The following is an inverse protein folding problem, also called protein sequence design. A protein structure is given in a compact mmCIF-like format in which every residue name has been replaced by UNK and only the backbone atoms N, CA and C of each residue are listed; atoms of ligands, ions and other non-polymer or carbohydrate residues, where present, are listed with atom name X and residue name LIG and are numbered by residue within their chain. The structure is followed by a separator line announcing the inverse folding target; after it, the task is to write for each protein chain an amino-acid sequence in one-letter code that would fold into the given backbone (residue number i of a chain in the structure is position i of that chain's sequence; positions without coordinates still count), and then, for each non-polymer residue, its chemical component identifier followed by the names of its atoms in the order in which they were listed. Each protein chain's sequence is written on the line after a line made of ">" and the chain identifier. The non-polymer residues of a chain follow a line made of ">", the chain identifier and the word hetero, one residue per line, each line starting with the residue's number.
data_IF_321972285280
#
_entry.id   IF_321972285280
#
_cell.length_a   1.000
_cell.length_b   1.000
_cell.length_c   1.000
_cell.angle_alpha   90.00
_cell.angle_beta   90.00
_cell.angle_gamma   90.00
#
_symmetry.space_group_name_H-M   'P 1'
#
loop_
_entity.id
_entity.type
_entity.pdbx_description
1 polymer ?
#
# COMPACT_ATOMS: atom_id res chain seq x y z
N UNK A 1 10.33 -7.75 -27.92
CA UNK A 1 8.52 -7.96 -27.47
C UNK A 1 8.34 -8.80 -26.50
N UNK A 2 8.11 -10.01 -26.79
CA UNK A 2 8.23 -10.70 -25.69
C UNK A 2 9.23 -10.95 -24.68
N UNK A 3 10.60 -10.63 -24.97
CA UNK A 3 11.45 -10.32 -23.49
C UNK A 3 11.32 -9.52 -22.54
N UNK A 4 10.52 -8.37 -23.07
CA UNK A 4 9.77 -7.61 -22.68
C UNK A 4 8.58 -7.53 -21.68
N UNK A 5 8.11 -8.26 -22.21
CA UNK A 5 6.60 -8.65 -21.28
C UNK A 5 7.13 -9.64 -20.17
N UNK A 6 8.03 -10.61 -20.30
CA UNK A 6 8.54 -11.72 -19.03
C UNK A 6 9.14 -11.22 -18.47
N UNK A 7 9.45 -10.00 -18.41
CA UNK A 7 10.76 -8.62 -17.44
C UNK A 7 9.61 -8.26 -16.23
N UNK A 8 8.30 -7.93 -16.95
CA UNK A 8 7.21 -7.34 -15.97
C UNK A 8 6.84 -8.32 -15.25
N UNK A 9 6.15 -8.96 -15.76
CA UNK A 9 5.28 -10.59 -15.42
C UNK A 9 6.40 -10.82 -13.70
N UNK A 10 7.60 -11.55 -14.14
CA UNK A 10 8.88 -11.32 -13.02
C UNK A 10 8.68 -10.89 -12.29
N UNK A 11 8.75 -9.45 -12.40
CA UNK A 11 9.04 -8.42 -11.06
C UNK A 11 7.99 -8.75 -10.23
N UNK A 12 6.58 -8.69 -10.65
CA UNK A 12 5.00 -8.82 -9.94
C UNK A 12 5.09 -10.16 -9.27
N UNK A 13 5.53 -11.15 -9.80
CA UNK A 13 5.56 -12.37 -9.48
C UNK A 13 6.50 -12.19 -8.24
N UNK A 14 7.47 -11.95 -8.61
CA UNK A 14 8.25 -11.90 -7.16
C UNK A 14 7.64 -11.05 -6.07
N UNK A 15 7.11 -10.17 -6.27
CA UNK A 15 6.48 -9.55 -4.43
C UNK A 15 5.40 -9.83 -4.19
N UNK A 16 4.43 -10.55 -5.37
CA UNK A 16 3.66 -11.85 -4.66
C UNK A 16 4.12 -13.12 -3.94
N UNK A 17 5.28 -13.49 -4.71
CA UNK A 17 5.89 -14.41 -3.70
C UNK A 17 6.52 -14.10 -2.24
N UNK A 18 7.11 -13.09 -2.50
CA UNK A 18 7.60 -12.47 -1.18
C UNK A 18 6.48 -12.19 -0.20
N UNK A 19 5.57 -11.82 -0.19
CA UNK A 19 4.42 -11.83 0.71
C UNK A 19 3.91 -12.73 1.28
N UNK A 20 3.99 -13.89 0.30
CA UNK A 20 2.82 -15.11 0.35
C UNK A 20 4.34 -15.77 1.68
N UNK A 21 5.63 -15.89 1.35
CA UNK A 21 6.84 -16.74 1.64
C UNK A 21 6.94 -16.58 3.41
N UNK A 22 6.64 -14.66 3.46
CA UNK A 22 6.92 -14.54 4.83
C UNK A 22 6.14 -14.93 6.33
N UNK A 23 4.88 -15.30 5.72
CA UNK A 23 4.04 -15.95 6.56
C UNK A 23 3.78 -17.14 6.97
N UNK A 24 5.33 -17.72 6.60
CA UNK A 24 5.27 -18.96 6.86
C UNK A 24 6.63 -19.37 7.81
N UNK A 25 6.86 -18.64 8.77
CA UNK A 25 7.88 -19.00 9.32
C UNK A 25 6.98 -19.48 10.79
N UNK A 26 7.54 -20.84 11.66
CA UNK A 26 6.85 -21.36 12.91
C UNK A 26 6.92 -20.47 14.15
N UNK A 27 5.92 -20.09 14.40
CA UNK A 27 5.76 -20.21 15.71
C UNK A 27 6.27 -20.73 16.77
N UNK A 28 7.68 -20.87 17.34
CA UNK A 28 7.61 -21.78 18.13
C UNK A 28 7.51 -21.05 19.62
N UNK A 29 6.08 -22.24 20.03
CA UNK A 29 5.47 -21.83 21.65
C UNK A 29 6.64 -22.15 22.37
N UNK A 30 7.07 -21.64 23.23
CA UNK A 30 7.41 -21.71 24.54
C UNK A 30 6.28 -21.75 25.65
N UNK A 31 6.20 -22.57 26.66
CA UNK A 31 5.27 -22.67 27.14
C UNK A 31 5.55 -22.64 28.90
N UNK A 32 4.31 -21.87 29.28
CA UNK A 32 4.52 -21.48 31.12
C UNK A 32 4.74 -20.56 31.65
N UNK A 33 4.03 -20.00 32.76
CA UNK A 33 3.72 -20.64 33.98
C UNK A 33 2.26 -19.82 34.46
N UNK A 34 1.53 -20.43 34.84
CA UNK A 34 0.35 -20.08 35.89
C UNK A 34 0.81 -19.19 36.84
N UNK A 35 -0.27 -18.10 37.44
CA UNK A 35 -0.19 -17.83 38.82
C UNK A 35 -1.49 -17.07 38.77
N UNK A 36 -2.21 -17.75 39.75
CA UNK A 36 -3.89 -17.46 39.78
C UNK A 36 -3.97 -16.32 41.11
N UNK A 37 -4.94 -15.80 41.06
CA UNK A 37 -5.71 -14.53 41.87
C UNK A 37 -6.79 -14.28 41.41
N UNK A 38 -8.15 -14.61 42.57
CA UNK A 38 -9.68 -14.47 42.56
C UNK A 38 -10.08 -13.28 42.01
N UNK A 39 -11.39 -13.51 41.48
CA UNK A 39 -12.70 -13.00 41.44
C UNK A 39 -12.59 -11.78 42.16
N UNK A 40 -13.68 -10.92 41.33
CA UNK A 40 -14.58 -9.78 42.08
C UNK A 40 -15.26 -9.48 40.69
N UNK A 41 -16.73 -10.13 40.75
CA UNK A 41 -18.28 -9.62 39.80
C UNK A 41 -18.31 -8.57 39.96
N UNK A 42 -18.64 -7.91 39.09
CA UNK A 42 -19.33 -6.48 39.35
C UNK A 42 -19.81 -6.64 37.29
N UNK A 43 -21.41 -6.78 37.24
CA UNK A 43 -22.09 -7.05 36.34
C UNK A 43 -22.52 -5.61 35.59
N UNK A 44 -21.73 -4.98 34.89
CA UNK A 44 -21.89 -3.98 33.93
C UNK A 44 -22.78 -4.14 32.41
N UNK A 45 -24.04 -4.10 32.61
CA UNK A 45 -24.25 -4.36 31.05
C UNK A 45 -23.61 -3.61 29.95
N UNK A 46 -23.12 -4.37 29.15
CA UNK A 46 -21.96 -4.14 28.01
C UNK A 46 -23.11 -4.64 27.14
N UNK A 47 -23.33 -3.16 26.23
CA UNK A 47 -24.20 -2.92 24.82
C UNK A 47 -22.79 -3.30 23.88
N UNK A 48 -23.02 -4.26 23.51
CA UNK A 48 -22.09 -5.01 22.63
C UNK A 48 -22.48 -3.86 21.43
N UNK A 49 -22.08 -2.56 21.42
CA UNK A 49 -21.59 -1.96 19.92
C UNK A 49 -20.42 -2.69 19.66
N UNK A 50 -21.08 -3.49 17.93
CA UNK A 50 -20.31 -3.83 17.13
C UNK A 50 -19.08 -2.94 16.64
N UNK A 51 -17.66 -3.13 17.02
CA UNK A 51 -16.63 -1.79 16.78
C UNK A 51 -15.90 -2.59 15.60
N UNK A 52 -16.92 -2.41 14.42
CA UNK A 52 -16.56 -2.07 13.34
C UNK A 52 -15.46 -0.86 13.14
N UNK A 53 -14.04 -1.41 13.20
CA UNK A 53 -13.37 -0.54 12.60
C UNK A 53 -12.65 -0.22 12.14
N UNK A 54 -13.81 0.72 11.01
CA UNK A 54 -13.44 1.34 9.93
C UNK A 54 -11.65 2.15 9.66
N UNK A 55 -10.95 1.99 9.03
CA UNK A 55 -9.53 2.65 8.68
C UNK A 55 -9.49 3.40 7.45
N UNK A 56 -9.30 4.57 7.40
CA UNK A 56 -9.26 5.43 6.48
C UNK A 56 -7.86 6.01 6.38
N UNK A 57 -7.71 5.39 4.31
CA UNK A 57 -6.67 5.85 3.68
C UNK A 57 -7.32 6.97 2.71
N UNK A 58 -5.74 7.51 3.00
CA UNK A 58 -5.55 8.81 2.07
C UNK A 58 -4.81 8.46 0.52
N UNK A 59 -4.91 9.51 -0.05
CA UNK A 59 -4.19 9.44 -1.18
C UNK A 59 -2.69 9.82 -0.81
N UNK A 60 -1.77 9.08 -1.56
CA UNK A 60 -0.59 8.61 -1.25
C UNK A 60 -0.10 10.16 -2.03
N UNK A 61 -0.33 10.79 -3.36
CA UNK A 61 0.09 12.11 -3.82
C UNK A 61 -0.72 13.03 -4.27
N UNK A 62 -0.77 14.03 -4.51
CA UNK A 62 -1.38 14.74 -5.25
C UNK A 62 -1.81 14.57 -6.36
N UNK A 63 -2.79 14.63 -7.05
CA UNK A 63 -2.94 14.81 -8.57
C UNK A 63 -4.15 14.71 -8.87
N UNK A 64 -4.34 13.89 -10.29
CA UNK A 64 -6.13 13.50 -10.64
C UNK A 64 -5.76 12.45 -10.47
N UNK A 65 -7.04 12.02 -10.04
CA UNK A 65 -8.34 10.50 -9.99
C UNK A 65 -7.79 9.84 -11.41
N UNK A 66 -7.86 8.78 -12.11
CA UNK A 66 -7.40 8.14 -13.44
C UNK A 66 -8.60 6.66 -13.30
N UNK A 67 -9.45 6.86 -13.56
CA UNK A 67 -10.18 5.42 -14.07
C UNK A 67 -9.17 4.12 -14.56
N UNK A 68 -9.18 3.10 -12.95
CA UNK A 68 -7.97 2.01 -12.68
C UNK A 68 -8.01 1.37 -14.50
N UNK A 69 -9.14 1.12 -15.10
CA UNK A 69 -9.54 0.37 -16.31
C UNK A 69 -8.74 1.72 -17.58
N UNK A 70 -8.23 2.75 -17.24
CA UNK A 70 -7.56 3.63 -18.51
C UNK A 70 -6.33 2.93 -17.70
N UNK A 71 -5.36 2.59 -17.14
CA UNK A 71 -4.27 2.63 -16.58
C UNK A 71 -3.54 1.76 -17.21
N UNK A 72 -2.24 2.17 -18.51
CA UNK A 72 -1.27 1.77 -19.19
C UNK A 72 -1.16 0.47 -19.20
N UNK A 73 -1.34 -0.29 -18.18
CA UNK A 73 -0.42 -1.61 -17.58
C UNK A 73 -1.76 -2.63 -17.35
N UNK A 74 -1.90 -3.50 -18.15
CA UNK A 74 -3.16 -4.40 -17.61
C UNK A 74 -3.05 -5.05 -16.38
N UNK A 75 -2.02 -5.20 -15.78
CA UNK A 75 -2.00 -6.10 -14.32
C UNK A 75 -2.78 -4.91 -13.11
N UNK A 76 -2.53 -3.96 -13.65
CA UNK A 76 -3.17 -2.83 -12.67
C UNK A 76 -4.56 -2.57 -13.00
N UNK A 77 -4.74 -2.14 -14.29
CA UNK A 77 -6.05 -1.76 -14.82
C UNK A 77 -7.35 -3.14 -14.48
N UNK A 78 -6.97 -4.33 -14.59
CA UNK A 78 -7.79 -5.54 -14.25
C UNK A 78 -7.65 -5.66 -12.64
N UNK A 79 -7.01 -4.72 -12.03
CA UNK A 79 -6.84 -4.77 -10.40
C UNK A 79 -6.72 -6.33 -10.08
N UNK A 80 -6.01 -7.05 -10.57
CA UNK A 80 -5.81 -8.49 -10.26
C UNK A 80 -5.17 -8.60 -9.20
N UNK A 81 -3.59 -7.27 -8.54
CA UNK A 81 -3.14 -7.06 -7.70
C UNK A 81 -3.97 -6.68 -6.10
N UNK A 82 -5.34 -6.28 -6.94
CA UNK A 82 -6.24 -5.91 -5.25
C UNK A 82 -6.80 -4.45 -5.85
N UNK A 83 -7.44 -4.29 -4.97
CA UNK A 83 -8.59 -2.89 -5.02
C UNK A 83 -7.24 -1.48 -5.11
N UNK A 84 -7.81 -1.18 -6.18
CA UNK A 84 -6.86 -0.25 -7.00
C UNK A 84 -6.90 1.16 -7.06
N UNK A 85 -6.70 2.07 -6.39
CA UNK A 85 -6.75 3.71 -6.72
C UNK A 85 -5.63 4.29 -7.37
N UNK A 86 -5.73 5.17 -8.57
CA UNK A 86 -4.86 5.33 -9.80
C UNK A 86 -4.95 6.82 -9.99
N UNK A 87 -3.82 7.69 -9.15
CA UNK A 87 -3.41 9.03 -9.89
C UNK A 87 -2.32 9.56 -10.04
N UNK A 88 -2.89 10.39 -11.20
CA UNK A 88 -2.22 10.73 -12.47
C UNK A 88 -1.18 12.60 -11.41
N UNK A 89 -0.52 11.91 -10.67
CA UNK A 89 0.54 12.98 -10.00
C UNK A 89 0.82 14.54 -10.70
N UNK A 90 0.20 15.32 -9.92
CA UNK A 90 0.75 17.08 -10.05
C UNK A 90 2.30 17.34 -9.39
N UNK A 91 3.10 16.48 -8.71
CA UNK A 91 4.39 16.45 -8.06
C UNK A 91 4.66 14.89 -7.56
N UNK A 92 5.89 15.16 -7.23
CA UNK A 92 6.87 13.89 -7.21
C UNK A 92 6.81 13.27 -5.77
N UNK A 93 6.06 14.20 -4.80
CA UNK A 93 5.80 14.04 -3.14
C UNK A 93 5.23 12.67 -2.85
N UNK A 94 5.52 11.69 -2.66
CA UNK A 94 5.14 10.47 -2.26
C UNK A 94 4.58 10.07 -0.89
N UNK A 95 3.49 10.20 -0.34
CA UNK A 95 3.57 10.07 1.37
C UNK A 95 2.69 8.77 1.97
N UNK A 96 2.89 8.20 3.24
CA UNK A 96 2.44 7.27 3.94
C UNK A 96 1.27 8.02 3.86
N UNK A 97 0.27 7.11 3.19
CA UNK A 97 -1.44 7.33 3.28
C UNK A 97 -2.19 6.80 4.25
N UNK A 98 -1.89 6.42 5.40
CA UNK A 98 -1.93 6.18 6.98
C UNK A 98 -1.10 5.63 7.83
N UNK A 99 -1.51 5.65 9.11
CA UNK A 99 -0.07 5.25 9.70
C UNK A 99 0.32 3.72 9.84
N UNK A 100 1.45 3.55 10.02
CA UNK A 100 1.75 2.16 9.73
C UNK A 100 3.16 1.94 9.94
N UNK A 101 3.88 0.54 8.92
CA UNK A 101 4.75 -0.08 9.20
C UNK A 101 5.41 -0.22 7.64
N UNK A 102 6.69 0.51 7.01
CA UNK A 102 7.10 0.19 5.68
C UNK A 102 7.39 -1.23 5.73
N UNK A 103 6.81 -2.22 5.39
CA UNK A 103 7.19 -3.51 4.82
C UNK A 103 8.61 -3.98 4.05
N UNK A 104 8.51 -2.95 2.97
CA UNK A 104 9.26 -2.83 2.23
C UNK A 104 9.80 -1.84 1.15
N UNK A 105 10.31 -1.32 1.01
CA UNK A 105 11.02 0.09 0.00
C UNK A 105 11.86 -0.96 -0.79
N UNK A 106 11.24 -1.19 -2.27
CA UNK A 106 12.35 -1.47 -3.79
C UNK A 106 13.53 -0.90 -3.27
N UNK A 107 14.29 -1.59 -3.87
CA UNK A 107 15.60 -1.04 -4.31
C UNK A 107 16.02 -0.35 -4.83
N UNK A 108 15.37 0.17 -6.35
CA UNK A 108 14.93 1.11 -7.23
C UNK A 108 14.06 2.43 -6.71
N UNK A 109 13.88 2.09 -5.43
CA UNK A 109 12.64 3.36 -4.93
C UNK A 109 11.31 3.27 -6.13
N UNK A 110 10.77 2.05 -7.23
CA UNK A 110 9.99 2.84 -7.33
C UNK A 110 8.73 2.24 -7.12
N UNK A 111 8.20 1.48 -5.48
CA UNK A 111 7.46 1.22 -5.02
C UNK A 111 7.55 1.11 -3.65
N UNK A 112 7.13 0.78 -3.17
CA UNK A 112 7.13 0.64 -1.49
C UNK A 112 5.81 -0.06 -0.48
N UNK A 113 5.95 -1.11 -0.17
CA UNK A 113 5.08 -1.56 0.91
C UNK A 113 4.35 -1.14 2.01
N UNK A 114 3.39 -0.85 2.70
CA UNK A 114 3.07 -0.37 3.68
C UNK A 114 1.99 -1.47 4.55
N UNK A 115 2.21 -2.09 5.95
CA UNK A 115 1.14 -3.19 6.44
C UNK A 115 0.59 -1.87 7.82
N UNK A 116 -0.62 -2.01 8.08
CA UNK A 116 -1.43 -0.48 8.86
C UNK A 116 -1.34 -1.76 10.27
N UNK A 117 -1.94 -0.76 11.26
CA UNK A 117 -2.13 -1.79 12.61
C UNK A 117 -3.33 -2.52 12.43
N UNK A 118 -4.59 -2.18 11.79
CA UNK A 118 -5.56 -2.59 11.21
C UNK A 118 -5.36 -4.21 10.29
N UNK A 119 -3.88 -4.06 9.71
CA UNK A 119 -4.28 -5.22 8.84
C UNK A 119 -4.14 -4.97 7.55
N UNK A 120 -4.28 -4.14 7.23
CA UNK A 120 -4.36 -3.41 5.43
C UNK A 120 -2.77 -3.24 5.06
N UNK A 121 -2.78 -3.65 3.71
CA UNK A 121 -1.59 -4.32 3.29
C UNK A 121 -1.41 -3.26 1.88
N UNK A 122 -0.46 -2.47 1.63
CA UNK A 122 -1.15 -1.26 0.72
C UNK A 122 0.71 -1.44 -0.10
N UNK A 123 0.43 -1.39 -1.43
CA UNK A 123 1.31 -1.30 -2.01
C UNK A 123 1.26 0.20 -2.97
N UNK A 124 1.76 1.29 -3.00
CA UNK A 124 2.21 2.16 -3.85
C UNK A 124 3.53 2.13 -4.74
N UNK A 125 2.48 2.09 -6.18
CA UNK A 125 4.06 1.87 -7.14
C UNK A 125 3.63 3.24 -8.09
N UNK A 126 4.88 3.56 -8.15
CA UNK A 126 5.14 5.05 -8.95
C UNK A 126 5.23 5.03 -10.33
N UNK A 127 4.81 5.70 -11.11
CA UNK A 127 4.98 5.15 -12.51
C UNK A 127 4.37 3.87 -13.43
N UNK A 128 4.68 3.63 -14.50
CA UNK A 128 4.63 2.35 -15.16
C UNK A 128 6.21 2.02 -15.68
N UNK A 129 6.45 0.72 -15.57
CA UNK A 129 7.36 0.07 -16.21
C UNK A 129 8.67 1.31 -15.28
N UNK A 130 8.46 2.04 -14.72
CA UNK A 130 9.96 1.98 -13.56
C UNK A 130 10.84 1.89 -12.62
N UNK A 131 10.67 0.47 -12.71
CA UNK A 131 11.96 -0.52 -12.48
C UNK A 131 12.83 -0.68 -13.34
N UNK A 132 12.72 -0.14 -14.73
CA UNK A 132 13.74 -0.39 -15.71
C UNK A 132 14.57 0.88 -15.47
N UNK A 133 14.20 2.34 -14.80
CA UNK A 133 14.96 3.39 -14.83
C UNK A 133 16.46 2.66 -13.79
N UNK A 134 16.16 1.80 -13.23
CA UNK A 134 17.42 1.42 -12.39
C UNK A 134 17.95 2.38 -11.15
N UNK A 135 16.28 2.95 -10.15
CA UNK A 135 16.50 3.85 -9.38
C UNK A 135 16.79 4.87 -9.85
N UNK A 136 16.95 5.28 -10.71
CA UNK A 136 17.22 7.17 -11.19
C UNK A 136 15.96 8.25 -11.26
N UNK A 137 16.20 9.09 -10.67
CA UNK A 137 14.79 10.43 -10.31
C UNK A 137 13.72 9.70 -8.83
N UNK A 138 14.49 8.51 -8.29
CA UNK A 138 13.69 8.27 -7.15
C UNK A 138 14.82 8.38 -5.81
N UNK A 139 14.34 8.87 -4.53
CA UNK A 139 15.23 8.89 -3.76
C UNK A 139 14.16 8.53 -2.08
N UNK A 140 14.92 7.78 -1.74
CA UNK A 140 13.84 6.74 -0.62
C UNK A 140 14.34 7.68 0.55
N UNK A 141 13.12 8.27 1.42
CA UNK A 141 13.04 8.97 2.49
C UNK A 141 12.89 7.76 3.99
N UNK A 142 12.53 6.64 3.74
CA UNK A 142 12.88 5.81 4.49
C UNK A 142 12.92 4.49 4.27
N UNK A 143 13.19 3.71 5.60
CA UNK A 143 13.80 2.41 4.92
C UNK A 143 13.06 1.43 5.68
N UNK A 144 13.44 -0.40 5.23
CA UNK A 144 11.93 -1.71 6.09
C UNK A 144 12.23 -1.27 7.20
N UNK A 145 11.19 -1.48 7.73
CA UNK A 145 10.58 -1.44 9.54
C UNK A 145 10.73 -0.05 10.02
N UNK A 146 10.54 1.08 9.02
CA UNK A 146 10.31 2.08 9.48
C UNK A 146 8.74 2.62 10.01
N UNK A 147 8.45 2.70 11.22
CA UNK A 147 7.18 3.47 11.92
C UNK A 147 7.07 4.84 10.73
N UNK A 148 5.98 4.38 10.04
CA UNK A 148 5.62 6.16 9.31
C UNK A 148 4.24 6.45 9.72
N UNK A 149 3.82 7.53 9.72
CA UNK A 149 2.24 8.45 10.02
C UNK A 149 1.56 9.02 9.10
N UNK A 150 0.55 9.11 8.46
CA UNK A 150 -0.05 9.53 7.74
C UNK A 150 0.54 10.96 7.91
N UNK A 151 1.07 10.88 6.10
CA UNK A 151 1.63 12.29 5.62
C UNK A 151 3.57 12.39 5.71
N UNK A 152 3.63 11.47 6.29
CA UNK A 152 5.34 11.43 6.33
C UNK A 152 5.99 10.72 5.05
N UNK A 153 6.47 11.69 4.13
CA UNK A 153 7.37 11.19 3.15
C UNK A 153 8.16 10.21 2.87
N UNK A 154 8.00 9.22 2.03
CA UNK A 154 8.32 7.89 1.81
C UNK A 154 9.42 8.09 0.63
N UNK A 155 8.87 8.68 -0.24
CA UNK A 155 9.49 8.98 -1.50
C UNK A 155 9.70 10.35 -2.47
N UNK A 156 10.48 10.81 -2.69
CA UNK A 156 10.61 12.01 -3.74
C UNK A 156 11.28 11.24 -5.15
N UNK A 157 9.69 11.44 -6.04
CA UNK A 157 10.21 10.82 -7.50
C UNK A 157 10.29 12.06 -8.61
N UNK A 158 11.05 11.87 -9.70
CA UNK A 158 11.22 12.72 -10.74
C UNK A 158 10.20 12.77 -11.35
N UNK A 159 9.51 13.41 -11.65
CA UNK A 159 8.34 13.13 -12.69
C UNK A 159 8.82 13.40 -14.04
N UNK A 160 9.83 14.82 -13.93
CA UNK A 160 10.35 14.97 -15.09
C UNK A 160 11.28 13.84 -15.76
N UNK A 161 11.57 13.51 -15.03
CA UNK A 161 12.60 12.31 -15.30
C UNK A 161 12.15 11.21 -15.79
N UNK A 162 11.35 10.90 -15.05
CA UNK A 162 10.12 9.37 -15.69
C UNK A 162 9.64 10.08 -17.00
N UNK A 163 9.38 10.88 -16.91
CA UNK A 163 8.43 11.05 -18.60
C UNK A 163 9.73 11.50 -19.16
N UNK A 164 11.00 11.81 -19.24
CA UNK A 164 12.09 11.46 -20.47
C UNK A 164 12.50 10.89 -20.65
N UNK A 165 12.36 9.78 -19.58
CA UNK A 165 12.46 8.15 -19.65
C UNK A 165 11.62 7.50 -20.65
N UNK A 166 10.37 7.97 -20.44
CA UNK A 166 9.48 7.84 -21.90
C UNK A 166 8.07 6.53 -20.90
N UNK A 167 8.26 6.94 -19.71
CA UNK A 167 7.17 6.02 -18.76
C UNK A 167 6.34 6.78 -18.46
N UNK A 168 4.81 6.40 -18.40
CA UNK A 168 3.65 7.39 -17.00
C UNK A 168 4.21 7.41 -16.05
N UNK A 169 3.36 8.69 -15.59
CA UNK A 169 3.70 8.85 -13.99
C UNK A 169 2.69 8.44 -12.98
N UNK A 170 1.52 7.55 -14.11
CA UNK A 170 0.54 7.21 -12.89
C UNK A 170 1.03 6.48 -11.87
N UNK A 171 0.00 7.12 -10.98
CA UNK A 171 0.96 6.42 -9.11
C UNK A 171 -0.36 5.40 -8.95
N UNK A 172 -0.47 4.58 -8.68
CA UNK A 172 -0.98 3.17 -7.87
C UNK A 172 -1.08 2.87 -6.67
N UNK A 173 -1.87 3.25 -6.23
CA UNK A 173 -1.85 2.79 -4.73
C UNK A 173 -3.10 1.91 -4.72
N UNK A 174 -2.39 0.15 -4.16
CA UNK A 174 -3.54 -0.80 -3.95
C UNK A 174 -3.55 -1.87 -2.76
N UNK A 175 -4.30 -2.07 -2.50
CA UNK A 175 -4.83 -2.50 -1.26
C UNK A 175 -5.16 -4.14 -1.83
N UNK A 176 -3.80 -5.10 -1.30
CA UNK A 176 -3.86 -6.04 -1.68
C UNK A 176 -4.00 -7.10 -1.19
N UNK A 177 -4.45 -6.83 -0.16
CA UNK A 177 -5.89 -7.97 0.98
C UNK A 177 -6.63 -7.64 0.63
N UNK A 178 -7.60 -7.12 0.12
CA UNK A 178 -8.66 -6.69 -0.31
C UNK A 178 -9.60 -7.57 0.76
N UNK A 179 -9.52 -8.78 0.56
CA UNK A 179 -10.23 -10.28 0.50
C UNK A 179 -10.57 -10.09 2.09
N UNK A 180 -9.63 -9.53 2.79
CA UNK A 180 -9.38 -9.84 4.71
C UNK A 180 -10.47 -8.79 5.30
N UNK A 181 -11.27 -7.82 4.25
CA UNK A 181 -12.05 -6.70 4.83
C UNK A 181 -13.52 -6.87 4.43
N UNK A 182 -14.35 -6.94 5.34
CA UNK A 182 -15.94 -7.22 4.86
C UNK A 182 -16.27 -6.35 3.90
N UNK A 183 -15.44 -4.83 3.68
CA UNK A 183 -15.52 -3.99 3.09
C UNK A 183 -14.85 -2.92 2.46
N UNK A 184 -14.74 -3.08 1.53
CA UNK A 184 -13.51 -1.55 0.72
C UNK A 184 -14.17 -0.84 -0.30
N UNK A 185 -14.23 0.43 0.01
CA UNK A 185 -14.78 1.44 -0.85
C UNK A 185 -13.47 2.21 -1.11
N UNK A 186 -13.57 2.60 -2.83
CA UNK A 186 -12.89 3.26 -2.88
C UNK A 186 -13.55 4.74 -3.36
N UNK A 187 -13.17 6.29 -2.33
CA UNK A 187 -13.66 7.20 -2.54
C UNK A 187 -13.07 8.40 -3.30
N UNK A 188 -11.88 8.30 -3.73
CA UNK A 188 -11.08 9.16 -4.55
C UNK A 188 -11.66 9.39 -5.68
N UNK A 189 -11.89 10.57 -6.46
CA UNK A 189 -12.49 11.30 -7.50
C UNK A 189 -11.83 12.60 -7.78
N UNK A 190 -12.10 12.98 -9.03
CA UNK A 190 -11.62 14.12 -9.78
C UNK A 190 -9.69 14.77 -9.04
N UNK A 191 -9.74 15.72 -8.76
CA UNK A 191 -8.56 16.27 -8.39
C UNK A 191 -8.54 16.04 -6.69
N UNK A 192 -7.68 15.75 -6.13
CA UNK A 192 -7.18 14.93 -4.69
C UNK A 192 -5.80 15.27 -4.25
N UNK A 193 -5.80 15.55 -2.84
CA UNK A 193 -4.41 16.14 -2.24
C UNK A 193 -4.27 14.89 -1.70
N UNK A 194 -3.04 14.56 -0.76
CA UNK A 194 -2.56 13.55 0.58
C UNK A 194 -3.66 14.11 1.23
N UNK A 195 -4.61 14.64 1.78
CA UNK A 195 -5.14 14.89 2.94
C UNK A 195 -6.86 14.29 2.41
N UNK A 196 -6.84 14.17 1.30
CA UNK A 196 -8.49 13.87 0.76
C UNK A 196 -8.44 12.17 0.83
N UNK A 197 -9.72 11.85 1.55
CA UNK A 197 -9.34 10.54 1.47
C UNK A 197 -9.51 9.61 0.27
N UNK A 198 -8.67 8.69 -0.08
CA UNK A 198 -9.20 7.53 -1.21
C UNK A 198 -9.52 6.02 -1.30
N UNK A 199 -9.57 5.78 0.03
CA UNK A 199 -10.31 4.43 0.51
C UNK A 199 -10.42 4.47 2.04
N UNK A 200 -11.93 3.92 2.12
CA UNK A 200 -12.40 3.26 2.99
C UNK A 200 -12.54 1.70 3.08
N UNK A 201 -11.80 1.41 4.41
CA UNK A 201 -12.04 -0.08 4.75
C UNK A 201 -12.36 -0.42 5.93
N UNK A 202 -13.65 -1.26 6.21
CA UNK A 202 -14.21 -1.89 7.39
C UNK A 202 -13.71 -3.19 7.67
N UNK A 203 -13.60 -4.23 9.07
CA UNK A 203 -13.14 -5.31 9.44
C UNK A 203 -13.86 -5.98 9.14
#
# INVERSE_FOLDING_TARGET
>A
QYIIEMAISVGVAFVISFMIYKDKEPVVKTAATETTVEKTEETENVVEAENVSAEEITSPVNGNVVATAEVADETFASEMLGTTVAVEPTDGKIVAPCDGEVMNIFDTGHAVCIATEAGAELLIHIGIDTVSMDGKGFVKKVADGAKVRKGDVLIEADLDAIKAAGHPTTTMMILTNADDFSKVEKTAAGTVTTADLAMKIEK
#
